data_IF_610407217405
#
_entry.id   IF_610407217405
#
_cell.length_a   1.000
_cell.length_b   1.000
_cell.length_c   1.000
_cell.angle_alpha   90.00
_cell.angle_beta   90.00
_cell.angle_gamma   90.00
#
_symmetry.space_group_name_H-M   'P 1'
#
loop_
_entity.id
_entity.type
_entity.pdbx_description
1 polymer ?
#
# COMPACT_ATOMS: atom_id res chain seq x y z
N UNK A 1 4.49 7.90 -13.89
CA UNK A 1 5.03 6.53 -15.08
C UNK A 1 6.07 7.19 -15.80
N UNK A 2 4.84 8.24 -16.80
CA UNK A 2 5.04 8.70 -17.88
C UNK A 2 6.33 9.65 -17.58
N UNK A 3 6.65 10.38 -17.18
CA UNK A 3 7.42 11.93 -17.22
C UNK A 3 9.03 11.14 -16.93
N UNK A 4 8.93 10.35 -16.49
CA UNK A 4 10.50 9.44 -15.84
C UNK A 4 10.93 8.48 -16.81
N UNK A 5 10.03 7.90 -17.55
CA UNK A 5 10.23 7.30 -18.79
C UNK A 5 11.58 7.43 -20.02
N UNK A 6 11.44 9.16 -20.07
CA UNK A 6 12.29 9.43 -21.02
C UNK A 6 13.78 9.82 -19.98
N UNK A 7 13.76 10.46 -18.53
CA UNK A 7 15.56 9.99 -18.09
C UNK A 7 15.97 9.32 -17.89
N UNK A 8 15.07 7.98 -16.91
CA UNK A 8 15.41 6.89 -16.40
C UNK A 8 14.73 5.61 -16.21
N UNK A 9 14.46 4.64 -17.47
CA UNK A 9 13.69 3.88 -17.51
C UNK A 9 13.56 2.65 -17.02
N UNK A 10 14.66 2.25 -15.86
CA UNK A 10 15.28 1.17 -15.06
C UNK A 10 13.81 2.14 -13.81
N UNK A 11 13.83 3.09 -13.41
CA UNK A 11 13.51 3.52 -12.12
C UNK A 11 11.80 3.62 -12.32
N UNK A 12 11.10 3.70 -13.78
CA UNK A 12 9.76 3.05 -14.28
C UNK A 12 9.43 2.20 -13.67
N UNK A 13 10.78 0.75 -14.37
CA UNK A 13 10.57 -0.46 -13.61
C UNK A 13 10.28 -0.76 -12.45
N UNK A 14 11.33 0.24 -11.86
CA UNK A 14 11.32 -0.51 -10.45
C UNK A 14 9.78 0.03 -9.90
N UNK A 15 8.96 1.07 -10.26
CA UNK A 15 7.89 1.79 -9.57
C UNK A 15 6.87 0.36 -10.67
N UNK A 16 7.01 0.25 -11.37
CA UNK A 16 5.90 -0.57 -11.74
C UNK A 16 5.75 -1.97 -11.30
N UNK A 17 7.05 -2.88 -10.65
CA UNK A 17 7.55 -4.06 -9.77
C UNK A 17 6.62 -3.54 -8.17
N UNK A 18 7.31 -2.81 -7.90
CA UNK A 18 6.42 -2.00 -6.42
C UNK A 18 4.92 -2.06 -6.65
N UNK A 19 4.00 -1.18 -7.43
CA UNK A 19 3.03 -1.10 -7.64
C UNK A 19 2.13 -2.15 -8.03
N UNK A 20 3.21 -3.44 -8.94
CA UNK A 20 2.46 -4.63 -8.75
C UNK A 20 2.16 -5.78 -7.25
N UNK A 21 3.16 -6.05 -6.86
CA UNK A 21 3.68 -5.85 -5.19
C UNK A 21 2.46 -5.63 -4.54
N UNK A 22 2.26 -4.30 -4.33
CA UNK A 22 1.44 -3.72 -3.57
C UNK A 22 0.12 -3.87 -3.67
N UNK A 23 -0.25 -4.03 -4.96
CA UNK A 23 -1.78 -3.92 -5.38
C UNK A 23 -1.90 -5.32 -5.34
N UNK A 24 -1.19 -6.32 -5.43
CA UNK A 24 -1.15 -7.82 -5.00
C UNK A 24 -1.22 -8.23 -3.90
N UNK A 25 -0.65 -7.64 -2.99
CA UNK A 25 -1.11 -7.73 -1.46
C UNK A 25 -2.40 -7.48 -0.79
N UNK A 26 -3.24 -6.33 -1.54
CA UNK A 26 -4.54 -5.31 -1.59
C UNK A 26 -5.06 -6.53 -1.78
N UNK A 27 -5.46 -7.29 -3.21
CA UNK A 27 -5.59 -8.01 -3.59
C UNK A 27 -6.44 -9.39 -2.38
N UNK A 28 -5.16 -9.26 -2.06
CA UNK A 28 -5.24 -10.84 -1.36
C UNK A 28 -5.70 -10.81 -0.10
N UNK A 29 -5.57 -9.80 0.43
CA UNK A 29 -6.06 -9.37 1.96
C UNK A 29 -7.72 -9.22 1.90
N UNK A 30 -7.99 -8.32 0.52
CA UNK A 30 -9.91 -8.20 0.24
C UNK A 30 -10.04 -9.65 0.16
N UNK A 31 -9.58 -10.47 -0.69
CA UNK A 31 -10.00 -11.90 -0.57
C UNK A 31 -10.48 -12.57 0.25
N UNK A 32 -8.98 -12.57 1.37
CA UNK A 32 -9.84 -13.80 2.43
C UNK A 32 -10.19 -13.02 3.60
N UNK A 33 -10.42 -11.77 2.85
CA UNK A 33 -11.85 -10.85 3.92
C UNK A 33 -13.14 -11.32 3.26
N UNK A 34 -13.01 -11.37 2.15
CA UNK A 34 -14.52 -11.57 1.27
C UNK A 34 -15.62 -10.08 1.28
N UNK A 35 -14.58 -8.89 1.34
CA UNK A 35 -15.59 -7.43 1.04
C UNK A 35 -15.00 -6.69 0.09
N UNK A 36 -16.39 -6.71 -0.50
CA UNK A 36 -16.37 -5.70 -1.54
C UNK A 36 -16.50 -3.94 -1.42
N UNK A 37 -17.32 -4.08 -0.48
CA UNK A 37 -17.71 -2.60 -0.18
C UNK A 37 -17.14 -2.48 2.04
N UNK A 38 -16.95 -0.69 1.70
CA UNK A 38 -16.21 -0.13 2.45
C UNK A 38 -16.90 -0.91 4.19
N UNK A 39 -17.87 -0.81 3.90
CA UNK A 39 -18.82 -1.49 5.37
C UNK A 39 -18.57 -2.78 5.63
N UNK A 40 -18.49 -3.61 4.74
CA UNK A 40 -18.07 -5.08 5.17
C UNK A 40 -16.45 -4.96 5.31
N UNK A 41 -15.93 -4.33 4.77
CA UNK A 41 -14.46 -4.15 5.29
C UNK A 41 -14.32 -4.24 6.34
N UNK A 42 -15.24 -2.86 7.12
CA UNK A 42 -15.11 -1.82 8.51
C UNK A 42 -15.38 -3.23 9.66
N UNK A 43 -16.48 -3.82 9.16
CA UNK A 43 -16.91 -4.98 10.02
C UNK A 43 -16.68 -6.23 10.61
N UNK A 44 -15.08 -6.58 9.48
CA UNK A 44 -14.44 -7.80 9.10
C UNK A 44 -13.28 -7.70 10.02
N UNK A 45 -13.07 -6.93 11.05
CA UNK A 45 -12.07 -6.53 11.96
C UNK A 45 -13.16 -8.07 13.39
N UNK A 46 -13.83 -8.01 13.47
CA UNK A 46 -13.97 -9.11 14.08
C UNK A 46 -13.64 -10.89 13.54
N UNK A 47 -13.83 -11.04 12.29
CA UNK A 47 -13.43 -12.46 11.55
C UNK A 47 -12.30 -12.56 11.60
N UNK A 48 -10.70 -11.36 11.47
CA UNK A 48 -8.97 -11.63 11.56
C UNK A 48 -8.47 -10.40 12.29
N UNK A 49 -8.95 -10.18 13.24
CA UNK A 49 -8.11 -9.09 14.00
C UNK A 49 -6.47 -8.58 13.95
N UNK A 50 -5.58 -9.90 13.08
CA UNK A 50 -4.71 -9.51 13.06
C UNK A 50 -4.53 -8.83 11.61
N UNK A 51 -5.12 -9.51 10.42
CA UNK A 51 -5.15 -8.69 9.17
C UNK A 51 -5.09 -7.55 8.97
N UNK A 52 -6.46 -6.46 9.55
CA UNK A 52 -6.68 -5.31 9.82
C UNK A 52 -5.39 -4.71 10.07
N UNK A 53 -4.92 -4.58 11.08
CA UNK A 53 -3.07 -3.39 11.45
C UNK A 53 -2.40 -3.70 9.76
N UNK A 54 -2.20 -5.08 9.46
CA UNK A 54 -1.61 -5.39 8.19
C UNK A 54 -2.14 -4.43 6.90
N UNK A 55 -3.12 -4.53 6.62
CA UNK A 55 -4.00 -3.76 5.77
C UNK A 55 -4.20 -2.38 5.62
N UNK A 56 -3.63 -2.10 7.26
CA UNK A 56 -3.77 -0.55 7.43
C UNK A 56 -1.86 -0.13 6.93
N UNK A 57 -1.29 -0.80 6.44
CA UNK A 57 0.01 -0.78 6.55
C UNK A 57 0.40 -0.80 4.87
N UNK A 58 -0.22 -1.60 4.52
CA UNK A 58 -0.38 -1.78 2.72
C UNK A 58 -0.93 -0.60 2.06
N UNK A 59 -2.02 0.03 3.24
CA UNK A 59 -2.43 0.99 2.21
C UNK A 59 -1.46 2.53 3.03
N UNK A 60 -1.28 2.66 3.62
CA UNK A 60 0.09 3.46 3.84
C UNK A 60 1.21 3.62 2.88
N UNK A 61 1.14 1.96 2.16
CA UNK A 61 3.04 2.19 1.34
C UNK A 61 2.27 2.09 0.40
N UNK A 62 0.52 2.35 -0.21
CA UNK A 62 0.13 2.75 -1.91
C UNK A 62 0.19 4.10 -1.47
N UNK A 63 -0.05 4.85 -0.36
CA UNK A 63 -0.14 5.99 -0.19
C UNK A 63 1.49 6.79 -0.45
N UNK A 64 2.61 5.98 -0.06
CA UNK A 64 3.61 6.50 0.01
C UNK A 64 4.15 7.17 0.99
N UNK A 65 4.34 6.56 2.50
CA UNK A 65 4.64 7.33 3.41
C UNK A 65 5.81 7.21 4.00
N UNK A 66 6.69 8.22 4.47
CA UNK A 66 8.46 7.85 4.91
C UNK A 66 8.24 7.06 6.02
N UNK A 67 8.25 5.65 5.44
CA UNK A 67 8.44 4.80 6.47
C UNK A 67 8.60 3.26 5.46
N UNK A 68 7.30 3.27 4.19
CA UNK A 68 7.50 2.40 3.82
C UNK A 68 7.77 2.16 1.97
N UNK A 69 7.66 0.92 1.66
CA UNK A 69 8.09 0.89 0.23
C UNK A 69 7.97 1.43 -0.87
N UNK A 70 6.67 1.47 -0.79
CA UNK A 70 5.89 2.59 -1.63
C UNK A 70 6.09 4.08 -1.78
N UNK A 71 6.76 4.50 -0.53
CA UNK A 71 7.81 6.10 -0.65
C UNK A 71 8.60 6.10 -1.52
N UNK A 72 9.59 5.19 -2.10
CA UNK A 72 10.66 4.71 -2.68
C UNK A 72 10.54 5.02 -4.19
N UNK A 73 9.53 4.78 -5.09
CA UNK A 73 9.73 5.27 -6.37
C UNK A 73 9.25 6.65 -6.34
N UNK A 74 8.34 7.15 -5.33
CA UNK A 74 7.85 8.75 -5.61
C UNK A 74 9.19 9.45 -4.93
N UNK A 75 10.01 9.42 -3.70
CA UNK A 75 11.09 10.26 -3.79
C UNK A 75 12.37 10.16 -4.66
N UNK A 76 12.40 8.79 -5.75
CA UNK A 76 13.71 8.90 -6.32
C UNK A 76 13.15 9.74 -7.61
N UNK A 77 12.15 9.66 -7.86
CA UNK A 77 11.68 10.20 -9.27
C UNK A 77 11.31 11.84 -9.00
N UNK A 78 11.23 12.12 -7.91
CA UNK A 78 11.77 13.71 -7.75
C UNK A 78 12.75 14.04 -7.54
N UNK A 79 13.37 13.51 -7.10
CA UNK A 79 14.52 13.40 -7.15
C UNK A 79 15.62 13.85 -8.46
N UNK A 80 15.24 12.47 -9.35
CA UNK A 80 14.96 12.82 -10.99
C UNK A 80 14.62 13.99 -11.77
N UNK A 81 13.84 14.27 -10.73
CA UNK A 81 13.24 15.75 -11.89
C UNK A 81 13.99 17.08 -11.48
N UNK A 82 14.35 16.93 -10.20
CA UNK A 82 14.65 18.30 -9.36
C UNK A 82 16.48 18.22 -10.31
N UNK A 83 17.10 17.59 -10.64
CA UNK A 83 18.51 17.21 -11.34
C UNK A 83 18.11 17.83 -12.75
N UNK A 84 17.15 17.45 -13.15
CA UNK A 84 16.50 18.03 -14.85
C UNK A 84 16.08 19.62 -14.58
N UNK A 85 16.15 19.84 -13.25
CA UNK A 85 15.72 21.35 -13.06
C UNK A 85 14.07 21.70 -13.32
N UNK A 86 13.47 20.89 -13.42
CA UNK A 86 11.93 20.33 -13.95
C UNK A 86 11.11 20.97 -12.52
N UNK A 87 11.07 21.63 -11.59
CA UNK A 87 10.61 21.36 -9.96
C UNK A 87 9.41 22.02 -10.10
N UNK A 88 8.57 22.68 -11.12
CA UNK A 88 7.51 22.96 -11.17
C UNK A 88 6.57 21.61 -11.48
N UNK A 89 6.51 20.58 -11.86
CA UNK A 89 6.58 19.50 -12.38
C UNK A 89 6.28 18.90 -11.03
N UNK A 90 7.99 18.97 -10.70
CA UNK A 90 7.93 17.69 -9.50
C UNK A 90 6.96 18.66 -8.38
N UNK A 91 6.71 19.47 -8.15
CA UNK A 91 5.89 19.76 -6.81
C UNK A 91 4.53 19.91 -7.23
N UNK A 92 3.75 19.65 -8.62
CA UNK A 92 2.34 19.20 -8.58
C UNK A 92 2.08 18.08 -8.66
N UNK A 93 3.01 16.72 -9.06
CA UNK A 93 3.05 15.34 -8.80
C UNK A 93 2.98 15.71 -6.94
N UNK A 94 4.09 15.69 -6.35
CA UNK A 94 3.88 15.68 -4.75
C UNK A 94 2.47 16.05 -4.03
N UNK A 95 1.77 17.86 -4.40
CA UNK A 95 0.62 18.12 -4.16
C UNK A 95 -0.37 17.00 -4.62
N UNK A 96 -0.57 16.37 -5.93
CA UNK A 96 -1.43 15.32 -6.65
C UNK A 96 -1.18 14.12 -5.71
N UNK A 97 -0.07 13.34 -5.27
CA UNK A 97 0.21 11.95 -4.64
C UNK A 97 -0.80 12.68 -3.24
N UNK A 98 -0.92 14.02 -2.21
CA UNK A 98 -1.27 13.94 -1.21
C UNK A 98 -3.18 13.68 -1.51
N UNK A 99 -3.25 13.44 -2.39
CA UNK A 99 -5.20 13.74 -2.67
C UNK A 99 -5.43 12.13 -2.65
N UNK A 100 -4.44 11.12 -3.56
CA UNK A 100 -4.61 9.56 -3.54
C UNK A 100 -3.92 9.34 -1.67
N UNK A 101 -3.52 9.95 -1.41
CA UNK A 101 -2.89 9.79 0.08
C UNK A 101 -4.25 9.82 1.15
N UNK A 102 -5.27 10.65 0.91
CA UNK A 102 -5.87 10.75 1.49
C UNK A 102 -7.44 9.76 1.26
N UNK A 103 -7.60 9.65 0.06
CA UNK A 103 -8.42 8.32 -0.15
C UNK A 103 -8.26 6.83 1.19
N UNK A 104 -6.81 6.45 0.89
CA UNK A 104 -6.53 5.78 1.70
C UNK A 104 -6.36 5.73 3.30
N UNK A 105 -6.22 7.08 3.32
CA UNK A 105 -6.08 6.86 5.05
C UNK A 105 -7.39 6.92 5.60
N UNK A 106 -8.73 7.82 5.04
CA UNK A 106 -10.18 7.43 4.99
C UNK A 106 -10.27 6.03 5.19
N UNK A 107 -10.00 4.94 4.22
CA UNK A 107 -10.43 3.55 4.12
C UNK A 107 -9.37 3.28 5.25
N UNK A 108 -8.25 3.10 5.88
CA UNK A 108 -7.75 2.73 6.76
C UNK A 108 -8.34 3.26 7.84
N UNK A 109 -8.53 4.70 8.04
CA UNK A 109 -9.71 4.59 9.49
C UNK A 109 -10.73 3.62 9.48
N UNK A 110 -11.43 3.80 8.64
CA UNK A 110 -12.55 3.02 8.63
C UNK A 110 -12.83 1.25 9.02
N UNK A 111 -11.28 0.98 8.64
CA UNK A 111 -11.09 -0.35 8.80
C UNK A 111 -10.54 -0.99 10.16
N UNK A 112 -9.24 -0.02 10.46
CA UNK A 112 -8.49 -0.84 11.70
C UNK A 112 -8.80 0.29 12.92
N UNK A 113 -8.92 1.61 12.99
CA UNK A 113 -8.50 2.59 14.06
C UNK A 113 -10.31 2.83 14.52
N UNK A 114 -11.11 2.65 13.75
CA UNK A 114 -12.27 2.56 14.01
C UNK A 114 -13.07 0.87 14.43
N UNK A 115 -13.73 0.78 15.60
CA UNK A 115 -14.56 -0.44 15.59
C UNK A 115 -16.39 0.08 15.16
N UNK A 116 -16.73 -0.38 14.29
CA UNK A 116 -17.78 0.16 13.48
C UNK A 116 -18.91 -1.40 14.21
N UNK A 117 -20.35 -0.84 14.11
CA UNK A 117 -21.45 -1.84 15.11
C UNK A 117 -20.97 -3.32 14.58
N UNK A 118 -20.73 -4.29 14.73
CA UNK A 118 -21.14 -5.86 14.78
C UNK A 118 -22.02 -6.65 14.62
N UNK A 119 -22.39 -7.54 13.21
CA UNK A 119 -23.58 -8.44 13.42
C UNK A 119 -23.56 -9.31 14.73
N UNK A 120 -24.73 -9.78 14.88
CA UNK A 120 -24.66 -10.33 16.08
C UNK A 120 -24.28 -12.21 15.83
N UNK A 121 -24.23 -12.58 14.39
CA UNK A 121 -23.82 -13.77 13.90
C UNK A 121 -22.78 -13.41 14.21
N UNK A 122 -21.39 -12.48 14.13
CA UNK A 122 -19.79 -12.27 13.80
C UNK A 122 -19.65 -13.18 15.30
N UNK A 123 -19.64 -13.82 16.44
CA UNK A 123 -19.09 -14.45 17.51
C UNK A 123 -18.81 -15.72 16.71
N UNK A 124 -19.51 -16.64 15.85
CA UNK A 124 -19.25 -17.76 15.24
C UNK A 124 -17.99 -17.73 14.05
N UNK A 125 -17.25 -16.81 13.89
CA UNK A 125 -16.47 -16.36 12.96
C UNK A 125 -15.11 -16.57 13.20
N UNK A 126 -15.24 -16.10 14.49
CA UNK A 126 -13.65 -16.69 15.83
C UNK A 126 -13.13 -17.71 15.37
N UNK A 127 -14.27 -18.72 15.65
CA UNK A 127 -14.14 -20.25 15.87
C UNK A 127 -13.87 -21.12 14.17
N UNK A 128 -15.01 -20.45 13.37
CA UNK A 128 -14.41 -21.09 11.77
C UNK A 128 -12.72 -20.54 10.72
N UNK A 129 -12.53 -19.54 11.28
CA UNK A 129 -11.20 -18.78 11.42
C UNK A 129 -10.23 -19.95 10.45
N UNK A 130 -10.17 -19.97 9.32
CA UNK A 130 -8.93 -20.91 8.78
C UNK A 130 -8.26 -19.68 7.91
N UNK A 131 -7.08 -19.55 7.71
CA UNK A 131 -6.19 -18.90 7.15
C UNK A 131 -6.16 -19.39 5.38
N UNK A 132 -6.39 -18.92 4.75
CA UNK A 132 -6.51 -19.63 3.47
C UNK A 132 -5.65 -19.59 2.42
N UNK A 133 -4.53 -18.53 2.78
CA UNK A 133 -3.48 -18.06 1.78
C UNK A 133 -2.20 -18.22 2.54
N UNK A 134 -1.46 -18.85 2.13
CA UNK A 134 0.55 -18.46 2.93
C UNK A 134 0.93 -17.78 2.27
N UNK A 135 0.69 -16.89 0.85
CA UNK A 135 1.34 -16.24 0.49
C UNK A 135 1.04 -14.72 0.60
N UNK A 136 -0.14 -14.71 1.04
CA UNK A 136 -0.49 -13.14 2.17
C UNK A 136 0.63 -12.60 2.90
N UNK A 137 1.44 -13.08 4.08
CA UNK A 137 2.80 -12.51 4.68
C UNK A 137 3.53 -11.88 3.44
N UNK A 138 3.87 -13.05 3.09
CA UNK A 138 5.15 -12.44 2.19
C UNK A 138 4.71 -11.50 1.08
N UNK A 139 3.33 -11.18 0.65
CA UNK A 139 3.57 -9.86 -0.07
C UNK A 139 3.28 -8.63 0.73
N UNK A 140 3.07 -8.98 2.15
CA UNK A 140 2.42 -7.65 3.23
C UNK A 140 4.44 -7.35 3.39
N UNK A 141 4.96 -8.48 3.79
CA UNK A 141 6.72 -7.85 3.90
C UNK A 141 7.33 -6.82 2.70
N UNK A 142 7.31 -7.46 2.02
CA UNK A 142 7.68 -6.92 0.14
C UNK A 142 7.07 -5.70 0.40
N UNK A 143 5.64 -5.43 0.48
CA UNK A 143 5.06 -4.31 0.26
C UNK A 143 5.44 -2.55 1.56
N UNK A 144 5.91 -3.58 2.67
CA UNK A 144 6.52 -2.56 3.46
C UNK A 144 7.56 -2.07 3.85
N UNK A 145 8.65 -3.35 3.76
CA UNK A 145 9.91 -3.15 4.51
C UNK A 145 10.97 -3.06 3.52
N UNK A 146 10.80 -2.87 2.33
CA UNK A 146 11.99 -2.84 1.36
C UNK A 146 13.06 -1.05 1.08
N UNK A 147 12.68 -0.29 2.51
CA UNK A 147 13.14 0.85 2.65
C UNK A 147 14.35 0.83 2.68
N UNK A 148 15.07 0.35 3.87
CA UNK A 148 16.07 -0.40 4.05
C UNK A 148 17.45 -0.92 2.94
N UNK A 149 16.76 -1.74 2.10
CA UNK A 149 17.51 -2.20 1.04
C UNK A 149 17.57 -1.38 -0.09
N UNK A 150 17.07 -0.13 -0.15
CA UNK A 150 17.53 1.59 -1.13
C UNK A 150 18.91 1.31 -1.57
N UNK A 151 19.81 1.25 -0.47
CA UNK A 151 20.95 1.34 -1.17
C UNK A 151 21.48 0.25 -2.24
N UNK A 152 21.11 -0.85 -1.76
CA UNK A 152 21.47 -2.15 -3.07
C UNK A 152 20.66 -2.06 -4.06
N UNK A 153 19.79 -1.45 -3.97
CA UNK A 153 18.66 -1.62 -5.45
C UNK A 153 19.23 -0.41 -6.28
N UNK A 154 19.41 0.51 -5.39
CA UNK A 154 20.27 2.00 -6.10
C UNK A 154 21.75 1.44 -7.02
N UNK A 155 22.22 0.77 -6.10
CA UNK A 155 23.51 0.14 -7.18
C UNK A 155 23.63 -0.99 -8.20
N UNK A 156 22.44 -1.68 -7.84
CA UNK A 156 21.83 -2.55 -9.28
C UNK A 156 20.76 -2.04 -10.41
N UNK A 157 20.40 -0.42 -9.97
CA UNK A 157 19.92 0.52 -11.00
C UNK A 157 20.91 1.08 -12.22
#
# INVERSE_FOLDING_TARGET
MIVVLVFFPQLTILNLVLYLGMTTAMFLMILNLSSTNINKMATSWTKNSSLMPMMMIVLMSLGGLPPTSGFLPKWLILEELVKHNMILIASVMAVSALLSLFFYLRLAYTTSLTTPPTLQNSKLFWQTYKPNNKMTPMMVIFSTMLLPILPTLLNLL
#
